data_IF_887587342975
#
_entry.id   IF_887587342975
#
_cell.length_a   1.000
_cell.length_b   1.000
_cell.length_c   1.000
_cell.angle_alpha   90.00
_cell.angle_beta   90.00
_cell.angle_gamma   90.00
#
_symmetry.space_group_name_H-M   'P 1'
#
loop_
_entity.id
_entity.type
_entity.pdbx_description
1 polymer ?
#
# COMPACT_ATOMS: atom_id res chain seq x y z
N UNK A 1 22.88 -32.17 -13.36
CA UNK A 1 22.55 -30.99 -13.21
C UNK A 1 22.22 -30.57 -11.86
N UNK A 2 22.80 -29.36 -11.77
CA UNK A 2 23.45 -29.26 -10.40
C UNK A 2 21.85 -28.32 -9.77
N UNK A 3 21.46 -28.80 -8.82
CA UNK A 3 19.85 -28.41 -8.09
C UNK A 3 20.10 -27.07 -7.14
N UNK A 4 19.78 -25.84 -7.87
CA UNK A 4 20.20 -24.83 -6.40
C UNK A 4 18.82 -24.57 -6.24
N UNK A 5 18.84 -24.35 -5.00
CA UNK A 5 17.22 -24.41 -4.25
C UNK A 5 16.62 -22.77 -4.29
N UNK A 6 16.05 -22.02 -3.81
CA UNK A 6 15.34 -21.07 -3.09
C UNK A 6 16.51 -20.02 -2.52
N UNK A 7 17.22 -20.74 -1.98
CA UNK A 7 18.38 -20.17 -1.16
C UNK A 7 19.57 -19.92 -1.06
N UNK A 8 19.96 -20.88 -2.23
CA UNK A 8 20.97 -20.49 -3.15
C UNK A 8 20.89 -19.77 -4.28
N UNK A 9 19.72 -18.52 -4.63
CA UNK A 9 19.68 -17.86 -4.77
C UNK A 9 20.15 -16.04 -3.87
N UNK A 10 19.99 -16.68 -3.01
CA UNK A 10 20.31 -15.38 -1.19
C UNK A 10 21.82 -15.08 -1.03
N UNK A 11 21.84 -13.97 -1.62
CA UNK A 11 22.59 -13.49 -0.33
C UNK A 11 23.12 -12.40 0.75
N UNK A 12 22.30 -13.58 1.64
CA UNK A 12 21.97 -12.96 3.64
C UNK A 12 22.76 -11.48 3.64
N UNK A 13 24.21 -11.88 3.50
CA UNK A 13 24.96 -10.88 4.32
C UNK A 13 25.08 -9.17 2.94
N UNK A 14 25.03 -9.56 1.85
CA UNK A 14 24.68 -8.42 1.12
C UNK A 14 23.35 -7.61 1.06
N UNK A 15 22.22 -8.55 1.56
CA UNK A 15 21.07 -8.19 1.68
C UNK A 15 20.80 -7.19 3.21
N UNK A 16 21.61 -7.52 3.69
CA UNK A 16 21.21 -6.69 5.24
C UNK A 16 22.12 -6.01 5.30
N UNK A 17 23.16 -5.96 4.83
CA UNK A 17 24.26 -4.57 4.58
C UNK A 17 23.64 -3.54 3.71
N UNK A 18 22.61 -4.13 2.12
CA UNK A 18 22.27 -2.88 1.21
C UNK A 18 21.05 -2.44 1.54
N UNK A 19 19.96 -3.25 3.03
CA UNK A 19 18.70 -2.69 3.79
C UNK A 19 19.07 -3.34 5.13
N UNK A 20 19.91 -2.88 5.90
CA UNK A 20 19.83 -3.24 7.40
C UNK A 20 18.64 -3.03 8.13
N UNK A 21 18.27 -4.05 9.12
CA UNK A 21 17.34 -4.10 9.91
C UNK A 21 17.52 -4.02 11.61
N UNK A 22 16.54 -3.69 12.07
CA UNK A 22 16.96 -3.27 14.00
C UNK A 22 17.84 -2.56 14.15
N UNK A 23 18.70 -2.59 15.03
CA UNK A 23 19.90 -1.31 15.36
C UNK A 23 20.72 -1.15 14.31
N UNK A 24 21.01 -2.04 13.22
CA UNK A 24 22.05 -1.80 12.47
C UNK A 24 21.08 -0.58 11.43
N UNK A 25 19.93 -0.84 11.51
CA UNK A 25 19.14 0.69 10.56
C UNK A 25 19.46 1.95 10.81
N UNK A 26 19.18 2.12 11.91
CA UNK A 26 19.43 3.57 12.81
C UNK A 26 20.79 3.48 13.24
N UNK A 27 21.78 2.40 13.09
CA UNK A 27 23.41 2.67 13.31
C UNK A 27 23.53 3.31 11.68
N UNK A 28 23.24 2.81 10.76
CA UNK A 28 23.29 3.19 9.18
C UNK A 28 22.72 4.41 8.79
N UNK A 29 21.49 4.84 8.96
CA UNK A 29 21.05 5.99 8.93
C UNK A 29 20.68 7.00 9.50
N UNK A 30 20.78 7.29 11.11
CA UNK A 30 20.92 8.04 11.93
C UNK A 30 21.90 9.13 11.43
N UNK A 31 21.79 10.41 10.81
CA UNK A 31 23.05 11.31 10.55
C UNK A 31 23.21 11.49 9.40
N UNK A 32 22.87 10.43 8.77
CA UNK A 32 23.36 10.22 7.00
C UNK A 32 22.77 11.98 6.38
N UNK A 33 23.79 12.42 5.25
CA UNK A 33 23.49 13.03 4.26
C UNK A 33 22.38 12.80 3.56
N UNK A 34 21.77 13.47 2.73
CA UNK A 34 21.17 12.90 1.58
C UNK A 34 22.38 13.15 0.20
N UNK A 35 23.47 13.40 0.12
CA UNK A 35 23.70 13.02 -0.25
C UNK A 35 24.56 11.45 -0.74
N UNK A 36 24.56 11.17 0.44
CA UNK A 36 25.62 9.87 0.81
C UNK A 36 24.32 9.24 0.76
N UNK A 37 22.82 9.25 1.04
CA UNK A 37 22.02 8.40 0.65
C UNK A 37 21.95 8.20 -0.64
N UNK A 38 21.83 8.97 -1.73
CA UNK A 38 21.71 9.76 -3.27
C UNK A 38 23.04 8.73 -4.10
N UNK A 39 23.95 8.76 -2.99
CA UNK A 39 25.11 7.91 -3.63
C UNK A 39 24.94 6.31 -3.24
N UNK A 40 24.22 5.54 -2.30
CA UNK A 40 23.67 4.53 -2.23
C UNK A 40 22.41 4.04 -3.36
N UNK A 41 21.66 4.84 -3.51
CA UNK A 41 20.68 4.97 -4.34
C UNK A 41 20.91 4.98 -6.03
N UNK A 42 22.06 5.30 -6.52
CA UNK A 42 22.91 5.46 -7.73
C UNK A 42 23.46 4.15 -7.58
N UNK A 43 24.01 3.30 -6.66
CA UNK A 43 24.97 2.17 -6.61
C UNK A 43 23.65 1.19 -7.39
N UNK A 44 22.75 1.51 -6.24
CA UNK A 44 21.34 0.05 -6.39
C UNK A 44 20.93 0.23 -7.77
N UNK A 45 20.57 1.19 -8.56
CA UNK A 45 19.99 1.96 -9.60
C UNK A 45 20.45 1.70 -10.86
N UNK A 46 22.10 1.71 -10.85
CA UNK A 46 22.78 0.86 -12.62
C UNK A 46 22.89 -0.64 -12.03
N UNK A 47 22.66 -1.05 -11.16
CA UNK A 47 22.51 -2.75 -10.84
C UNK A 47 21.09 -3.03 -11.58
N UNK A 48 20.23 -2.36 -11.22
CA UNK A 48 18.46 -2.41 -11.45
C UNK A 48 18.63 -1.78 -13.06
N UNK A 49 19.26 -1.24 -13.70
CA UNK A 49 19.28 -0.65 -15.11
C UNK A 49 19.76 -1.62 -16.18
N UNK A 50 20.67 -2.27 -15.64
CA UNK A 50 21.63 -2.96 -15.98
C UNK A 50 21.22 -4.50 -16.09
N UNK A 51 20.05 -5.14 -15.59
CA UNK A 51 19.17 -5.93 -15.46
C UNK A 51 18.07 -5.71 -16.53
N UNK A 52 17.45 -4.46 -16.24
CA UNK A 52 16.29 -4.11 -16.50
C UNK A 52 16.19 -4.06 -18.40
N UNK A 53 17.64 -4.10 -19.15
CA UNK A 53 18.08 -3.92 -20.03
C UNK A 53 18.12 -5.29 -20.52
N UNK A 54 18.16 -6.69 -19.94
CA UNK A 54 18.11 -7.76 -20.29
C UNK A 54 16.72 -8.34 -20.76
N UNK A 55 15.75 -7.67 -20.11
CA UNK A 55 14.29 -7.71 -20.17
C UNK A 55 13.35 -7.10 -21.42
N UNK A 56 13.30 -8.05 -22.14
CA UNK A 56 12.11 -7.55 -23.24
C UNK A 56 11.02 -6.66 -23.62
N UNK A 57 10.50 -6.46 -22.20
CA UNK A 57 9.10 -5.41 -22.01
C UNK A 57 10.28 -3.82 -22.42
N UNK A 58 11.28 -3.95 -21.05
CA UNK A 58 11.91 -2.91 -21.22
C UNK A 58 12.55 -2.19 -22.12
N UNK A 59 13.12 -2.99 -23.04
CA UNK A 59 13.59 -2.78 -24.61
C UNK A 59 12.90 -1.89 -25.29
N UNK A 60 12.06 -2.32 -25.36
CA UNK A 60 10.63 -2.34 -26.74
C UNK A 60 10.07 -1.32 -26.02
N UNK A 61 9.52 -1.19 -24.85
CA UNK A 61 9.20 0.50 -23.66
C UNK A 61 9.93 1.46 -24.11
N UNK A 62 11.45 1.20 -23.75
CA UNK A 62 12.62 2.60 -24.11
C UNK A 62 12.74 2.88 -25.42
N UNK A 63 12.67 1.78 -26.36
CA UNK A 63 13.46 1.98 -27.94
C UNK A 63 11.74 2.63 -28.52
N UNK A 64 10.95 2.26 -28.32
CA UNK A 64 9.64 3.50 -28.66
C UNK A 64 10.00 4.83 -28.47
N UNK A 65 10.43 5.10 -27.31
CA UNK A 65 11.13 6.55 -27.21
C UNK A 65 12.52 7.26 -27.73
N UNK A 66 12.76 6.22 -28.69
CA UNK A 66 14.44 6.36 -28.84
C UNK A 66 15.32 6.52 -27.82
N UNK A 67 15.72 5.05 -27.05
CA UNK A 67 16.30 5.79 -25.65
C UNK A 67 17.22 3.82 -25.87
N UNK A 68 18.47 4.10 -26.01
CA UNK A 68 18.99 2.97 -26.42
C UNK A 68 19.94 2.75 -24.59
N UNK A 69 21.03 1.90 -24.65
CA UNK A 69 21.53 1.67 -23.63
C UNK A 69 22.87 2.36 -23.70
N UNK A 70 23.13 3.04 -21.87
CA UNK A 70 23.73 3.95 -22.44
C UNK A 70 23.06 5.25 -22.25
N UNK A 71 22.10 5.92 -22.48
CA UNK A 71 21.21 6.91 -22.22
C UNK A 71 20.79 7.68 -21.13
N UNK A 72 20.46 6.51 -20.58
CA UNK A 72 20.49 6.94 -19.11
C UNK A 72 21.59 6.40 -17.93
N UNK A 73 21.91 7.37 -17.38
CA UNK A 73 23.37 7.15 -16.66
C UNK A 73 23.15 6.97 -15.03
N UNK A 74 22.36 7.48 -14.93
CA UNK A 74 21.67 8.03 -13.16
C UNK A 74 20.42 8.37 -12.99
N UNK A 75 20.30 8.48 -11.87
CA UNK A 75 19.10 8.84 -11.67
C UNK A 75 17.95 10.66 -11.71
N UNK A 76 19.36 11.19 -12.21
CA UNK A 76 18.97 12.40 -12.86
C UNK A 76 18.65 11.85 -14.19
N UNK A 77 18.44 11.08 -14.93
CA UNK A 77 18.24 10.49 -15.75
C UNK A 77 16.66 9.62 -16.08
N UNK A 78 16.28 9.78 -15.06
CA UNK A 78 15.47 9.06 -14.58
C UNK A 78 14.11 9.44 -15.42
N UNK A 79 13.64 10.68 -15.29
CA UNK A 79 12.65 11.75 -15.75
C UNK A 79 12.84 11.09 -17.38
N UNK A 80 13.58 10.77 -18.36
CA UNK A 80 13.46 10.70 -19.50
C UNK A 80 12.77 9.32 -19.88
N UNK A 81 12.65 8.29 -19.06
CA UNK A 81 12.34 7.25 -19.43
C UNK A 81 10.79 7.42 -19.41
N UNK A 82 10.11 6.68 -20.16
CA UNK A 82 8.56 6.72 -20.03
C UNK A 82 7.64 5.98 -19.04
N UNK A 83 7.00 6.09 -17.82
CA UNK A 83 6.19 5.59 -16.67
C UNK A 83 5.44 4.54 -18.04
N UNK A 84 5.10 3.39 -16.85
CA UNK A 84 4.32 2.53 -16.81
C UNK A 84 3.56 1.97 -16.06
N UNK A 85 2.01 1.47 -16.22
CA UNK A 85 1.10 1.11 -15.26
C UNK A 85 0.57 -0.20 -15.50
N UNK A 86 0.12 -0.87 -14.65
CA UNK A 86 -0.75 -2.10 -14.82
C UNK A 86 -1.61 -2.52 -16.11
N UNK A 87 -1.84 -1.32 -16.96
CA UNK A 87 -2.46 -1.39 -18.44
C UNK A 87 -1.49 -2.06 -19.13
N UNK A 88 -0.19 -1.65 -19.03
CA UNK A 88 0.84 -2.06 -19.83
C UNK A 88 1.38 -3.45 -19.54
N UNK A 89 1.76 -3.59 -18.56
CA UNK A 89 1.88 -4.94 -17.79
C UNK A 89 0.71 -6.22 -18.28
N UNK A 90 -0.54 -5.79 -18.53
CA UNK A 90 -1.37 -6.61 -18.71
C UNK A 90 -1.75 -6.55 -20.31
N UNK A 91 -1.07 -5.89 -20.85
CA UNK A 91 -1.32 -6.09 -22.35
C UNK A 91 0.11 -6.70 -22.63
N UNK A 92 0.92 -6.75 -21.97
CA UNK A 92 2.46 -7.84 -21.87
C UNK A 92 1.95 -9.06 -21.76
N UNK A 93 0.89 -9.80 -20.77
CA UNK A 93 0.01 -11.04 -20.37
C UNK A 93 -0.28 -11.31 -22.03
N UNK A 94 -1.30 -10.25 -22.01
CA UNK A 94 -2.15 -10.51 -23.71
C UNK A 94 -0.88 -11.44 -24.34
N UNK A 95 -0.24 -9.90 -24.88
CA UNK A 95 0.47 -10.29 -25.85
C UNK A 95 2.11 -11.50 -25.90
N UNK A 96 2.19 -11.77 -24.67
CA UNK A 96 3.48 -12.91 -24.39
C UNK A 96 2.86 -13.55 -22.90
N UNK A 97 1.64 -14.80 -23.21
CA UNK A 97 1.03 -15.00 -22.35
C UNK A 97 1.74 -16.42 -21.54
N UNK A 98 2.41 -16.98 -20.60
CA UNK A 98 0.90 -16.67 -19.32
C UNK A 98 1.74 -15.33 -18.72
N UNK A 99 2.57 -14.85 -18.57
CA UNK A 99 3.31 -13.71 -17.41
C UNK A 99 3.74 -12.74 -18.44
N UNK A 100 3.41 -12.30 -19.66
CA UNK A 100 4.46 -11.62 -19.90
C UNK A 100 5.52 -11.32 -20.66
N UNK A 101 6.27 -10.47 -20.97
CA UNK A 101 7.81 -10.44 -21.15
C UNK A 101 8.44 -9.74 -20.13
N UNK A 102 7.74 -9.21 -19.14
CA UNK A 102 8.57 -8.18 -18.16
C UNK A 102 9.07 -8.96 -16.91
N UNK A 103 9.14 -10.38 -16.62
CA UNK A 103 9.86 -11.08 -16.06
C UNK A 103 11.40 -10.86 -16.02
N UNK A 104 11.53 -10.97 -17.02
CA UNK A 104 13.20 -11.23 -17.13
C UNK A 104 14.12 -12.85 -16.96
N UNK A 105 13.20 -13.44 -16.71
CA UNK A 105 13.92 -15.01 -16.09
C UNK A 105 14.85 -15.69 -18.10
N UNK A 106 14.35 -14.86 -19.36
CA UNK A 106 15.34 -15.38 -20.10
C UNK A 106 16.42 -15.09 -20.19
N UNK A 107 16.88 -13.57 -19.47
CA UNK A 107 18.05 -12.90 -19.88
C UNK A 107 19.28 -14.28 -18.53
N UNK A 108 18.50 -14.84 -17.96
CA UNK A 108 19.81 -16.04 -17.36
C UNK A 108 19.94 -16.94 -17.73
N UNK A 109 21.17 -17.79 -17.63
CA UNK A 109 21.65 -18.74 -18.39
C UNK A 109 20.92 -20.07 -17.38
N UNK A 110 20.49 -21.23 -18.09
CA UNK A 110 19.22 -22.64 -17.84
C UNK A 110 19.17 -22.97 -16.39
N UNK A 111 20.80 -23.17 -15.60
CA UNK A 111 21.36 -23.42 -14.63
C UNK A 111 21.54 -22.29 -13.81
N UNK A 112 21.19 -20.70 -13.80
CA UNK A 112 21.59 -19.89 -13.25
C UNK A 112 20.08 -19.13 -12.50
N UNK A 113 18.84 -19.52 -13.31
CA UNK A 113 17.75 -19.31 -13.58
C UNK A 113 17.21 -19.43 -11.92
N UNK A 114 17.04 -18.10 -11.83
CA UNK A 114 15.96 -18.29 -9.80
C UNK A 114 14.95 -18.67 -10.00
N UNK A 115 13.94 -19.22 -9.41
CA UNK A 115 13.09 -19.86 -9.02
C UNK A 115 12.02 -18.39 -8.84
N UNK A 116 10.67 -18.51 -9.62
CA UNK A 116 9.73 -17.30 -9.54
C UNK A 116 8.74 -17.76 -8.80
N UNK A 117 8.51 -16.73 -7.88
CA UNK A 117 7.68 -16.61 -7.05
C UNK A 117 6.04 -15.91 -7.83
N UNK A 118 4.86 -16.73 -7.66
CA UNK A 118 3.71 -16.19 -8.91
C UNK A 118 2.67 -15.94 -7.53
N UNK A 119 2.53 -14.17 -7.35
CA UNK A 119 1.32 -14.05 -6.90
C UNK A 119 0.23 -13.24 -7.65
N UNK A 120 -1.01 -12.66 -7.46
CA UNK A 120 -1.60 -11.98 -8.56
C UNK A 120 -2.52 -10.66 -7.83
N UNK A 121 -2.87 -9.73 -8.61
CA UNK A 121 -3.67 -8.79 -7.61
C UNK A 121 -5.36 -9.05 -7.30
N UNK A 122 -6.06 -8.79 -6.19
CA UNK A 122 -7.40 -8.75 -6.22
C UNK A 122 -8.15 -9.02 -7.50
N UNK A 123 -7.47 -8.45 -8.80
CA UNK A 123 -8.81 -8.75 -9.44
C UNK A 123 -9.89 -7.98 -9.97
N UNK A 124 -10.08 -7.00 -9.14
CA UNK A 124 -11.63 -6.39 -8.56
C UNK A 124 -12.24 -6.27 -10.16
N UNK A 125 -11.78 -5.60 -10.55
CA UNK A 125 -12.32 -4.93 -12.14
C UNK A 125 -11.65 -5.82 -13.06
N UNK A 126 -11.38 -6.85 -13.32
CA UNK A 126 -11.00 -7.86 -14.42
C UNK A 126 -10.77 -8.75 -14.37
N UNK A 127 -9.56 -9.44 -15.21
CA UNK A 127 -8.20 -10.43 -15.22
C UNK A 127 -7.60 -9.92 -13.79
N UNK A 128 -6.93 -10.61 -12.70
CA UNK A 128 -5.70 -10.76 -11.95
C UNK A 128 -4.82 -10.22 -12.86
N UNK A 129 -3.64 -9.35 -12.29
CA UNK A 129 -2.58 -8.98 -12.75
C UNK A 129 -1.42 -9.88 -12.31
N UNK A 130 -0.58 -10.68 -12.94
CA UNK A 130 0.64 -11.74 -12.45
C UNK A 130 1.20 -10.98 -11.84
N UNK A 131 1.84 -10.93 -9.89
CA UNK A 131 2.99 -10.34 -9.37
C UNK A 131 3.70 -11.77 -9.54
N UNK A 132 4.96 -10.75 -10.24
CA UNK A 132 6.20 -11.83 -10.35
C UNK A 132 7.29 -11.28 -9.05
N UNK A 133 8.25 -12.29 -8.56
CA UNK A 133 9.40 -11.83 -7.22
C UNK A 133 9.99 -13.20 -7.65
N UNK A 134 11.38 -12.82 -7.36
CA UNK A 134 12.35 -13.65 -7.26
C UNK A 134 13.01 -13.91 -5.90
N UNK A 135 14.01 -14.52 -5.29
CA UNK A 135 14.07 -14.76 -4.23
C UNK A 135 14.54 -13.76 -3.21
N UNK A 136 15.18 -13.19 -4.36
CA UNK A 136 16.56 -11.65 -3.01
C UNK A 136 15.00 -10.48 -3.21
N UNK A 137 14.20 -10.14 -4.23
CA UNK A 137 13.20 -8.93 -4.38
C UNK A 137 11.92 -9.49 -2.70
N UNK A 138 11.77 -10.82 -3.33
CA UNK A 138 11.01 -11.37 -2.02
C UNK A 138 11.29 -11.14 -0.89
N UNK A 139 12.35 -11.77 -0.27
CA UNK A 139 13.33 -11.32 1.13
C UNK A 139 13.64 -9.73 1.53
N UNK A 140 13.72 -9.06 0.39
CA UNK A 140 13.52 -7.53 0.69
C UNK A 140 12.36 -6.90 0.65
N UNK A 141 11.33 -7.43 0.17
CA UNK A 141 9.76 -6.95 0.47
C UNK A 141 9.81 -7.14 2.23
N UNK A 142 10.00 -8.38 2.79
CA UNK A 142 9.35 -9.12 3.75
C UNK A 142 10.48 -8.32 4.46
N UNK A 143 11.61 -8.20 4.61
CA UNK A 143 12.87 -7.58 4.83
C UNK A 143 12.20 -5.62 5.32
N UNK A 144 11.59 -5.02 4.62
CA UNK A 144 11.38 -3.76 4.69
C UNK A 144 10.10 -3.60 5.14
N UNK A 145 9.04 -4.47 5.40
CA UNK A 145 7.99 -4.66 6.46
C UNK A 145 8.15 -4.87 7.66
N UNK A 146 9.29 -5.80 7.85
CA UNK A 146 9.53 -6.34 9.00
C UNK A 146 10.32 -5.41 10.03
N UNK A 147 11.20 -4.63 9.06
CA UNK A 147 11.79 -3.40 9.70
C UNK A 147 10.36 -2.32 10.10
N UNK A 148 9.95 -2.34 9.54
CA UNK A 148 8.87 -1.20 9.72
C UNK A 148 8.00 -1.76 11.08
N UNK A 149 7.74 -3.10 11.58
CA UNK A 149 6.80 -3.32 12.03
C UNK A 149 7.84 -3.50 13.52
N UNK A 150 9.36 -3.38 13.23
CA UNK A 150 10.21 -3.54 14.69
C UNK A 150 10.48 -1.62 15.38
N UNK A 151 10.10 -0.80 14.21
CA UNK A 151 10.07 0.41 14.22
C UNK A 151 9.10 1.29 14.59
N UNK A 152 7.90 0.16 14.72
CA UNK A 152 6.42 0.80 15.35
C UNK A 152 6.49 -0.15 16.54
N UNK A 153 6.96 -0.97 16.97
CA UNK A 153 7.39 -1.03 18.31
C UNK A 153 6.59 -2.82 18.35
N UNK A 154 7.11 -3.62 17.49
CA UNK A 154 6.59 -4.28 17.68
C UNK A 154 7.79 -5.57 17.83
N UNK A 155 7.23 -6.70 18.69
CA UNK A 155 8.22 -7.36 19.47
C UNK A 155 8.26 -8.89 19.15
N UNK A 156 9.22 -9.81 19.48
CA UNK A 156 9.51 -11.40 18.93
C UNK A 156 8.74 -11.42 19.79
N UNK A 157 8.31 -11.30 21.24
CA UNK A 157 6.96 -11.80 21.95
C UNK A 157 5.50 -11.81 21.79
N UNK A 158 5.77 -10.34 20.95
CA UNK A 158 4.04 -10.53 20.50
C UNK A 158 3.66 -11.72 19.81
N UNK A 159 2.55 -12.04 19.58
CA UNK A 159 1.32 -12.57 19.03
C UNK A 159 0.54 -11.96 18.12
N UNK A 160 1.17 -11.85 17.14
CA UNK A 160 0.50 -11.42 16.01
C UNK A 160 -0.45 -12.15 15.30
N UNK A 161 -1.77 -10.97 15.19
CA UNK A 161 -3.11 -11.83 14.14
C UNK A 161 -3.51 -11.10 13.31
N UNK A 162 -3.41 -11.95 11.48
CA UNK A 162 -2.93 -11.31 10.14
C UNK A 162 -4.31 -11.27 9.83
N UNK A 163 -5.16 -10.42 9.65
CA UNK A 163 -6.58 -10.20 9.03
C UNK A 163 -6.26 -10.11 7.00
N UNK A 164 -4.66 -10.22 6.51
CA UNK A 164 -4.76 -10.40 5.51
C UNK A 164 -5.00 -12.10 4.62
N UNK A 165 -5.50 -12.00 3.66
CA UNK A 165 -6.01 -12.59 3.22
C UNK A 165 -4.57 -13.66 2.44
N UNK A 166 -4.61 -15.03 2.36
CA UNK A 166 -3.52 -16.07 2.07
C UNK A 166 -4.26 -17.22 0.66
N UNK A 167 -5.26 -16.42 -0.19
CA UNK A 167 -5.13 -17.06 -1.81
C UNK A 167 -3.75 -16.37 -2.70
N UNK A 168 -4.19 -16.45 -3.90
CA UNK A 168 -3.64 -15.76 -4.42
C UNK A 168 -3.27 -14.43 -4.14
N UNK A 169 -3.95 -13.82 -3.37
CA UNK A 169 -3.01 -12.04 -3.46
C UNK A 169 -1.94 -12.15 -2.87
N UNK A 170 -0.86 -11.18 -2.88
CA UNK A 170 0.73 -11.14 -1.88
C UNK A 170 0.27 -10.77 -0.76
N UNK A 171 -0.86 -9.83 -0.01
CA UNK A 171 -0.43 -9.18 1.46
C UNK A 171 -0.15 -10.27 2.23
N UNK A 172 -0.66 -11.52 2.39
CA UNK A 172 -0.95 -12.15 3.62
C UNK A 172 0.69 -12.86 3.78
N UNK A 173 0.96 -12.99 2.40
CA UNK A 173 1.79 -13.92 2.05
C UNK A 173 3.47 -13.28 2.39
N UNK A 174 3.46 -12.24 2.11
CA UNK A 174 5.03 -11.24 2.54
C UNK A 174 4.83 -10.96 3.43
N UNK A 175 3.47 -10.34 4.41
CA UNK A 175 3.56 -10.20 5.88
C UNK A 175 3.62 -10.94 6.80
N UNK A 176 3.47 -12.50 6.48
CA UNK A 176 3.97 -13.57 7.27
C UNK A 176 5.50 -13.83 7.04
N UNK A 177 5.87 -13.31 5.83
CA UNK A 177 7.52 -14.03 5.90
C UNK A 177 7.87 -12.35 6.79
N UNK A 178 7.68 -11.15 6.13
CA UNK A 178 7.96 -9.81 7.44
C UNK A 178 7.80 -10.75 8.86
N UNK A 179 7.17 -10.95 9.53
CA UNK A 179 6.88 -11.30 11.09
C UNK A 179 7.89 -12.64 11.43
N UNK A 180 7.40 -13.47 10.50
CA UNK A 180 8.87 -14.75 11.04
C UNK A 180 10.16 -14.72 10.87
N UNK A 181 10.53 -14.51 9.58
CA UNK A 181 11.94 -14.10 9.09
C UNK A 181 12.74 -13.13 9.35
N UNK A 182 11.97 -11.98 9.57
CA UNK A 182 12.59 -10.39 10.18
C UNK A 182 12.34 -10.21 11.84
N UNK A 183 11.05 -10.52 12.36
CA UNK A 183 10.72 -9.82 13.52
C UNK A 183 10.66 -10.87 14.25
N UNK A 184 10.39 -11.69 13.80
CA UNK A 184 10.17 -13.37 14.60
C UNK A 184 9.65 -13.72 15.31
N UNK A 185 8.39 -13.15 15.74
CA UNK A 185 7.24 -13.51 16.48
C UNK A 185 6.13 -14.00 15.94
N UNK A 186 5.91 -15.05 16.80
CA UNK A 186 4.28 -15.91 16.21
C UNK A 186 3.38 -15.22 15.71
N UNK A 187 2.92 -15.76 14.67
CA UNK A 187 1.96 -15.24 13.78
C UNK A 187 0.39 -16.39 13.97
N UNK A 188 -0.80 -15.47 14.04
CA UNK A 188 -2.11 -16.46 13.71
C UNK A 188 -2.54 -15.71 12.39
N UNK A 189 -2.04 -16.79 11.64
CA UNK A 189 -2.18 -16.35 10.09
C UNK A 189 -4.37 -16.79 9.66
N UNK A 190 -4.59 -15.82 10.02
CA UNK A 190 -6.28 -16.42 10.62
C UNK A 190 -7.19 -15.86 8.85
N UNK A 191 -6.33 -15.02 7.68
CA UNK A 191 -6.72 -14.62 7.05
C UNK A 191 -7.99 -13.72 7.08
N UNK A 192 -8.81 -13.21 6.23
CA UNK A 192 -10.31 -12.77 6.35
C UNK A 192 -11.60 -13.87 6.78
N UNK A 193 -12.28 -12.78 6.87
CA UNK A 193 -13.51 -14.06 7.40
C UNK A 193 -14.09 -15.18 6.51
N UNK A 194 -13.84 -15.29 5.06
CA UNK A 194 -13.88 -16.47 4.40
C UNK A 194 -13.10 -17.44 4.91
N UNK A 195 -11.87 -17.13 5.29
CA UNK A 195 -10.73 -18.39 5.22
C UNK A 195 -11.01 -18.73 7.08
N UNK A 196 -11.40 -18.36 7.73
CA UNK A 196 -11.37 -18.16 9.17
C UNK A 196 -12.38 -17.46 9.80
N UNK A 197 -13.63 -18.02 9.86
CA UNK A 197 -14.75 -17.26 10.86
C UNK A 197 -14.54 -16.13 11.66
N UNK A 198 -15.59 -14.57 11.92
CA UNK A 198 -14.70 -13.70 12.55
C UNK A 198 -14.92 -14.15 14.16
N UNK A 199 -16.14 -15.05 14.54
CA UNK A 199 -16.14 -15.39 15.74
C UNK A 199 -15.53 -16.33 15.83
N UNK A 200 -14.34 -16.96 15.43
CA UNK A 200 -13.51 -18.23 15.55
C UNK A 200 -12.03 -17.26 15.89
N UNK A 201 -11.92 -16.18 14.57
CA UNK A 201 -10.91 -15.27 15.08
C UNK A 201 -10.42 -15.20 16.24
N UNK A 202 -11.56 -14.09 16.92
CA UNK A 202 -11.55 -13.63 18.12
C UNK A 202 -11.37 -14.67 19.25
N UNK A 203 -11.84 -15.60 19.19
CA UNK A 203 -11.72 -16.72 20.07
C UNK A 203 -9.93 -17.22 20.22
N UNK A 204 -9.63 -17.33 18.75
CA UNK A 204 -7.98 -17.47 19.04
C UNK A 204 -7.48 -16.51 19.31
N UNK A 205 -8.03 -15.30 19.23
CA UNK A 205 -7.15 -13.93 19.97
C UNK A 205 -7.07 -13.92 21.12
N UNK A 206 -8.23 -14.49 21.61
CA UNK A 206 -8.18 -14.36 23.03
C UNK A 206 -7.21 -15.84 23.74
N UNK A 207 -7.48 -16.84 23.30
CA UNK A 207 -7.00 -18.18 23.89
C UNK A 207 -5.69 -18.29 23.81
N UNK A 208 -4.72 -17.57 22.79
CA UNK A 208 -3.31 -17.70 22.31
C UNK A 208 -2.76 -16.29 22.66
N UNK A 209 -4.15 -15.09 22.92
CA UNK A 209 -3.29 -13.85 24.20
C UNK A 209 -2.76 -13.21 22.70
N UNK A 210 -3.43 -13.10 21.80
CA UNK A 210 -2.77 -11.66 21.00
C UNK A 210 -3.04 -10.45 21.25
N UNK A 211 -1.29 -9.71 21.11
CA UNK A 211 -1.23 -8.45 21.60
C UNK A 211 -0.62 -7.56 20.27
N UNK A 212 -0.94 -7.54 18.85
CA UNK A 212 -0.84 -7.20 17.77
C UNK A 212 -2.02 -7.54 16.72
N UNK A 213 -2.18 -6.64 15.85
CA UNK A 213 -2.88 -7.21 14.67
C UNK A 213 -2.47 -5.74 13.62
N UNK A 214 -2.47 -7.26 12.03
CA UNK A 214 -2.16 -6.58 10.94
C UNK A 214 -3.23 -6.73 9.96
N UNK A 215 -3.41 -5.70 9.08
CA UNK A 215 -4.56 -6.35 8.42
C UNK A 215 -5.48 -4.52 7.94
N UNK A 216 -6.38 -4.65 7.01
CA UNK A 216 -6.93 -3.59 6.64
C UNK A 216 -8.05 -2.90 7.82
N UNK A 217 -8.45 -1.82 8.19
CA UNK A 217 -8.92 -1.19 9.25
C UNK A 217 -10.05 -1.52 8.98
N UNK A 218 -11.30 -1.63 8.40
CA UNK A 218 -12.67 -1.57 7.97
C UNK A 218 -12.69 -3.41 9.21
N UNK A 219 -12.29 -4.12 8.63
CA UNK A 219 -12.34 -5.14 8.78
C UNK A 219 -11.77 -5.47 10.57
N UNK A 220 -10.67 -5.11 10.98
CA UNK A 220 -10.19 -5.24 12.51
C UNK A 220 -11.05 -4.34 13.28
N UNK A 221 -11.71 -3.12 12.69
CA UNK A 221 -12.81 -2.67 13.46
C UNK A 221 -13.98 -3.34 13.71
N UNK A 222 -14.48 -3.89 12.59
CA UNK A 222 -15.72 -4.86 13.06
C UNK A 222 -15.06 -6.44 13.59
N UNK A 223 -13.75 -6.88 13.88
CA UNK A 223 -13.78 -7.88 14.70
C UNK A 223 -13.88 -7.55 16.17
N UNK A 224 -13.20 -6.23 16.62
CA UNK A 224 -13.50 -5.59 18.09
C UNK A 224 -15.04 -5.61 18.21
N UNK A 225 -15.76 -5.23 17.05
CA UNK A 225 -17.39 -5.58 17.31
C UNK A 225 -17.81 -6.99 17.62
N UNK A 226 -17.25 -7.66 16.78
CA UNK A 226 -17.24 -9.51 17.05
C UNK A 226 -16.97 -9.63 18.77
N UNK A 227 -16.05 -9.45 19.02
CA UNK A 227 -15.27 -9.51 20.22
C UNK A 227 -16.45 -9.31 21.35
N UNK A 228 -16.78 -8.04 20.81
CA UNK A 228 -17.71 -8.21 22.06
C UNK A 228 -19.19 -8.79 22.19
N UNK A 229 -19.64 -9.20 20.55
CA UNK A 229 -20.77 -9.95 20.98
C UNK A 229 -20.75 -11.18 21.14
N UNK A 230 -19.60 -11.66 21.28
CA UNK A 230 -18.95 -13.19 21.64
C UNK A 230 -18.77 -13.04 23.40
N UNK A 231 -18.74 -12.33 23.87
CA UNK A 231 -18.39 -11.38 25.52
C UNK A 231 -17.32 -11.35 26.07
N UNK A 232 -16.52 -11.17 25.04
CA UNK A 232 -15.25 -10.47 24.74
C UNK A 232 -15.06 -9.29 24.66
N UNK A 233 -14.13 -8.60 25.26
CA UNK A 233 -14.01 -7.01 25.91
C UNK A 233 -12.66 -6.59 25.30
N UNK A 234 -12.31 -5.99 23.82
CA UNK A 234 -11.21 -5.40 23.52
C UNK A 234 -10.62 -4.90 24.20
N UNK A 235 -8.50 -5.20 24.75
CA UNK A 235 -8.10 -4.64 25.40
C UNK A 235 -7.84 -4.87 26.56
N UNK A 236 -9.04 -6.06 27.49
CA UNK A 236 -9.31 -6.63 28.49
C UNK A 236 -9.15 -8.27 28.15
N UNK A 237 -9.51 -8.78 27.85
CA UNK A 237 -9.13 -10.09 27.39
C UNK A 237 -8.87 -10.24 25.99
N UNK A 238 -8.84 -9.59 25.36
CA UNK A 238 -7.51 -9.28 24.39
C UNK A 238 -6.65 -8.43 24.67
N UNK A 239 -5.65 -8.85 24.46
CA UNK A 239 -5.14 -7.82 25.13
C UNK A 239 -3.75 -6.86 23.91
N UNK A 240 -4.41 -6.51 23.25
CA UNK A 240 -3.98 -5.97 21.93
C UNK A 240 -3.49 -4.74 22.09
N UNK A 241 -1.89 -4.00 21.95
CA UNK A 241 -1.25 -3.42 22.34
C UNK A 241 -0.77 -2.14 20.81
N UNK A 242 -1.02 -3.15 19.85
CA UNK A 242 -0.21 -2.36 18.58
C UNK A 242 -1.59 -2.86 17.88
N UNK A 243 -2.13 -2.38 16.56
CA UNK A 243 -2.21 -1.97 15.24
C UNK A 243 -1.47 -1.76 14.22
N UNK A 244 -1.44 -2.25 13.30
CA UNK A 244 0.20 -1.80 12.19
C UNK A 244 -0.90 -2.21 10.67
N UNK A 245 -1.73 -1.83 9.99
CA UNK A 245 -1.90 -1.72 8.80
C UNK A 245 -2.96 -0.81 8.06
N UNK A 246 -3.27 -1.18 6.70
CA UNK A 246 -4.30 -0.39 6.35
C UNK A 246 -5.34 0.61 6.58
N UNK A 247 -5.50 1.32 7.04
CA UNK A 247 -6.54 2.53 7.56
C UNK A 247 -7.90 2.54 6.89
N UNK A 248 -7.48 3.07 5.87
CA UNK A 248 -8.55 3.10 4.87
C UNK A 248 -9.10 4.50 4.93
N UNK A 249 -10.82 3.96 5.31
CA UNK A 249 -11.74 5.38 5.74
C UNK A 249 -11.20 5.36 7.36
N UNK A 250 -10.47 4.17 8.30
CA UNK A 250 -10.83 4.83 9.80
C UNK A 250 -9.58 5.69 10.38
N UNK A 251 -9.83 6.31 11.48
CA UNK A 251 -9.21 7.02 11.99
C UNK A 251 -8.41 5.62 13.12
N UNK A 252 -7.05 6.61 13.17
CA UNK A 252 -5.86 5.64 14.32
C UNK A 252 -6.83 6.38 15.74
N UNK A 253 -7.65 7.24 16.00
CA UNK A 253 -8.25 7.41 17.52
C UNK A 253 -9.25 6.66 17.40
N UNK A 254 -10.51 6.50 16.12
CA UNK A 254 -11.72 5.77 16.30
C UNK A 254 -10.87 4.48 16.38
N UNK A 255 -9.99 3.47 15.92
CA UNK A 255 -9.62 2.14 15.86
C UNK A 255 -8.69 1.95 17.22
N UNK A 256 -7.91 2.78 17.47
CA UNK A 256 -7.47 3.22 19.36
C UNK A 256 -8.85 2.65 19.88
N UNK A 257 -9.82 3.48 19.76
CA UNK A 257 -10.70 3.07 20.77
C UNK A 257 -11.50 2.02 20.96
N UNK A 258 -11.63 1.48 19.72
CA UNK A 258 -12.50 -0.30 18.89
C UNK A 258 -11.51 -0.77 19.94
N UNK A 259 -10.44 -0.89 19.96
CA UNK A 259 -9.27 -2.15 20.88
C UNK A 259 -8.73 -1.35 21.95
N UNK A 260 -9.34 -0.92 22.99
CA UNK A 260 -9.35 -0.60 24.48
C UNK A 260 -7.87 0.24 24.97
N UNK A 261 -7.26 0.97 23.71
CA UNK A 261 -6.12 2.47 23.81
C UNK A 261 -4.76 1.65 22.79
N UNK A 262 -5.38 0.66 22.01
CA UNK A 262 -4.06 0.07 21.01
C UNK A 262 -3.14 1.07 20.62
N UNK A 263 -1.87 1.09 20.08
CA UNK A 263 -1.52 2.07 19.35
C UNK A 263 -1.97 1.75 17.94
N UNK A 264 -1.87 2.44 16.90
CA UNK A 264 -2.38 2.39 15.80
C UNK A 264 -1.69 3.14 14.51
N UNK A 265 -1.20 2.28 13.99
CA UNK A 265 0.17 3.21 12.84
C UNK A 265 -0.52 2.50 11.44
N UNK A 266 -0.26 3.56 10.01
CA UNK A 266 -0.23 3.47 8.77
C UNK A 266 0.66 3.19 8.11
N UNK A 267 0.59 2.11 7.06
CA UNK A 267 1.55 2.36 6.32
C UNK A 267 0.89 1.39 4.66
N UNK A 268 1.73 2.28 3.50
CA UNK A 268 1.41 2.07 2.31
C UNK A 268 2.33 1.02 1.13
N UNK A 269 1.82 0.43 0.42
CA UNK A 269 2.72 -0.44 -0.36
C UNK A 269 1.45 -0.75 -1.64
N UNK A 270 2.20 -1.69 -2.13
CA UNK A 270 1.32 -2.15 -3.61
C UNK A 270 1.83 -3.23 -4.00
N UNK A 271 0.82 -4.77 -4.61
CA UNK A 271 1.40 -5.43 -4.78
C UNK A 271 2.67 -5.65 -5.90
N UNK A 272 3.06 -5.00 -6.31
CA UNK A 272 4.19 -5.10 -7.24
C UNK A 272 5.58 -4.60 -6.39
N UNK A 273 5.64 -3.25 -5.60
CA UNK A 273 6.77 -2.83 -5.27
C UNK A 273 6.46 -3.45 -3.65
N UNK A 274 5.89 -4.29 -3.11
CA UNK A 274 5.96 -4.01 -1.67
C UNK A 274 5.67 -2.83 -1.15
N UNK A 275 6.13 -2.95 0.56
CA UNK A 275 6.14 -1.54 1.08
C UNK A 275 7.04 -0.28 0.72
N UNK A 276 6.24 0.79 0.59
CA UNK A 276 6.77 1.97 -0.02
C UNK A 276 7.50 2.89 1.00
N UNK A 277 5.70 3.18 2.09
CA UNK A 277 6.14 3.99 3.32
C UNK A 277 5.37 3.26 4.52
N UNK A 278 5.89 4.07 5.86
CA UNK A 278 4.89 3.65 6.66
C UNK A 278 5.36 4.41 7.89
N UNK A 279 4.07 4.52 8.82
CA UNK A 279 4.26 5.62 9.92
C UNK A 279 5.12 4.86 11.22
N UNK A 280 5.62 5.28 11.72
CA UNK A 280 6.67 4.79 12.89
C UNK A 280 5.91 5.19 14.11
N UNK A 281 5.09 6.83 14.15
CA UNK A 281 5.05 6.96 15.56
C UNK A 281 2.85 7.62 14.49
N UNK A 282 2.01 7.80 15.37
CA UNK A 282 0.67 8.30 14.75
C UNK A 282 0.74 9.40 14.07
N UNK A 283 0.32 10.02 12.91
CA UNK A 283 0.43 11.30 12.45
C UNK A 283 1.19 11.96 11.90
N UNK A 284 2.89 11.34 12.17
CA UNK A 284 4.09 11.77 11.89
C UNK A 284 4.35 11.90 10.09
N UNK A 285 3.68 11.29 9.97
CA UNK A 285 3.43 10.81 7.91
C UNK A 285 4.20 9.40 7.35
N UNK A 286 3.96 9.26 6.69
CA UNK A 286 4.83 7.68 6.16
C UNK A 286 6.17 8.15 5.50
N UNK A 287 7.39 7.52 6.74
CA UNK A 287 8.65 7.39 5.64
C UNK A 287 8.94 6.53 4.58
N UNK A 288 9.41 7.45 3.12
CA UNK A 288 9.64 6.40 2.88
C UNK A 288 10.87 5.59 2.43
N UNK A 289 10.98 4.50 2.26
CA UNK A 289 12.04 3.28 2.30
C UNK A 289 13.21 4.06 1.28
N UNK A 290 13.72 5.08 0.88
CA UNK A 290 14.44 5.97 0.38
C UNK A 290 15.85 5.23 -0.03
N UNK A 291 16.67 3.81 0.18
CA UNK A 291 17.17 2.85 0.55
C UNK A 291 17.02 1.65 -0.12
N UNK A 292 15.38 1.84 -0.63
CA UNK A 292 14.92 0.55 -1.60
C UNK A 292 14.18 0.71 -2.47
N UNK A 293 13.38 2.07 -2.15
CA UNK A 293 12.77 2.52 -3.43
C UNK A 293 12.84 3.94 -3.88
N UNK A 294 12.97 4.36 -4.72
CA UNK A 294 12.73 5.93 -5.63
C UNK A 294 11.50 6.27 -5.79
N UNK A 295 10.73 7.43 -5.25
CA UNK A 295 9.78 7.62 -5.12
C UNK A 295 9.76 9.22 -6.12
N UNK A 296 8.61 9.04 -7.15
CA UNK A 296 8.49 10.27 -8.42
C UNK A 296 6.97 10.74 -7.50
N UNK A 297 6.78 11.65 -7.79
CA UNK A 297 5.29 12.34 -7.55
C UNK A 297 5.35 13.12 -8.84
N UNK A 298 4.54 12.64 -9.77
CA UNK A 298 4.00 13.30 -10.71
C UNK A 298 2.61 13.53 -10.83
N UNK A 299 2.51 14.60 -11.78
CA UNK A 299 1.07 15.55 -11.72
C UNK A 299 0.53 14.70 -12.42
N UNK A 300 -0.74 14.44 -12.77
CA UNK A 300 -1.93 13.41 -13.03
C UNK A 300 -1.85 13.81 -14.42
N UNK A 301 -2.33 14.92 -14.58
CA UNK A 301 -2.58 15.24 -16.03
C UNK A 301 -1.31 15.59 -17.44
N UNK A 302 -0.23 16.05 -16.76
CA UNK A 302 1.14 16.49 -17.61
C UNK A 302 2.32 15.34 -17.44
N UNK A 303 2.09 14.43 -16.35
CA UNK A 303 2.91 14.00 -16.01
C UNK A 303 4.81 14.37 -15.51
N UNK A 304 4.07 15.54 -15.39
CA UNK A 304 5.68 16.40 -14.77
C UNK A 304 5.78 16.23 -13.57
N UNK A 305 6.69 16.45 -12.48
CA UNK A 305 7.36 16.74 -11.35
C UNK A 305 5.83 17.31 -10.68
N UNK A 306 5.77 17.25 -9.50
CA UNK A 306 4.56 18.26 -8.84
C UNK A 306 5.59 19.33 -8.40
N UNK A 307 4.56 20.48 -8.05
CA UNK A 307 5.36 21.01 -7.32
C UNK A 307 5.56 20.96 -5.61
N UNK A 308 6.52 21.12 -4.52
CA UNK A 308 6.41 20.57 -3.48
C UNK A 308 5.29 20.56 -2.61
N UNK A 309 5.24 19.53 -2.10
CA UNK A 309 3.77 19.77 -1.20
C UNK A 309 2.32 19.63 -1.99
N UNK A 310 1.96 19.65 -3.29
CA UNK A 310 1.16 19.15 -4.14
C UNK A 310 0.97 17.46 -4.13
N UNK A 311 -0.11 17.50 -4.92
CA UNK A 311 -0.56 16.03 -4.64
C UNK A 311 -0.30 15.90 -6.36
N UNK A 312 0.13 14.20 -6.14
CA UNK A 312 0.90 13.75 -7.35
C UNK A 312 0.80 12.17 -7.27
N UNK A 313 0.38 11.32 -8.37
CA UNK A 313 0.69 10.29 -9.04
C UNK A 313 1.84 9.91 -8.43
N UNK A 314 1.97 8.55 -7.20
CA UNK A 314 3.39 7.76 -6.63
C UNK A 314 3.79 7.10 -7.70
N UNK A 315 4.73 7.81 -8.47
CA UNK A 315 5.77 6.94 -9.51
C UNK A 315 6.91 6.21 -9.09
N UNK A 316 7.09 4.57 -8.86
CA UNK A 316 8.10 3.94 -8.09
C UNK A 316 8.90 3.16 -8.92
N UNK A 317 10.16 3.47 -8.66
CA UNK A 317 11.34 2.33 -9.10
C UNK A 317 11.75 1.90 -7.54
N UNK A 318 11.73 0.67 -7.54
CA UNK A 318 12.40 -0.70 -6.99
C UNK A 318 13.96 -0.53 -6.90
N UNK A 319 14.62 -0.27 -6.39
CA UNK A 319 15.69 -0.24 -6.16
C UNK A 319 16.62 -1.51 -6.26
N UNK A 320 15.68 -2.55 -5.47
CA UNK A 320 16.36 -4.04 -4.90
C UNK A 320 16.05 -4.84 -6.05
N UNK A 321 14.36 -4.44 -6.97
CA UNK A 321 14.51 -5.64 -7.74
C UNK A 321 15.11 -5.81 -8.88
N UNK A 322 16.50 -6.00 -8.66
CA UNK A 322 16.99 -6.87 -9.81
C UNK A 322 17.33 -8.39 -10.40
N UNK A 323 16.67 -8.83 -9.89
CA UNK A 323 16.26 -10.40 -9.99
C UNK A 323 14.74 -10.80 -10.74
N UNK A 324 14.34 -10.31 -10.27
CA UNK A 324 12.72 -11.10 -11.68
C UNK A 324 11.99 -9.78 -11.23
N UNK A 325 11.49 -9.38 -12.30
CA UNK A 325 10.48 -8.40 -12.60
C UNK A 325 11.05 -6.79 -12.03
N UNK A 326 12.12 -6.69 -12.92
CA UNK A 326 12.82 -5.19 -12.21
C UNK A 326 11.63 -4.44 -12.50
N UNK A 327 11.41 -2.88 -11.44
CA UNK A 327 10.38 -2.50 -11.61
C UNK A 327 10.84 -0.77 -11.79
N UNK A 328 10.85 0.07 -12.95
CA UNK A 328 11.33 1.27 -13.13
C UNK A 328 10.42 2.34 -13.33
N UNK A 329 9.90 2.89 -12.61
CA UNK A 329 8.77 4.30 -12.96
C UNK A 329 7.53 3.19 -13.02
N UNK A 330 7.24 2.51 -12.37
CA UNK A 330 6.24 2.17 -12.22
C UNK A 330 4.62 3.42 -11.39
N UNK A 331 3.55 3.37 -12.47
CA UNK A 331 3.04 4.69 -12.46
C UNK A 331 1.61 3.21 -11.08
N UNK A 332 1.75 3.82 -9.87
CA UNK A 332 0.81 3.21 -9.10
C UNK A 332 -0.59 3.90 -9.49
N UNK A 333 -1.02 4.28 -9.89
CA UNK A 333 -2.29 5.34 -9.82
C UNK A 333 -2.63 5.68 -8.64
N UNK A 334 -1.97 5.46 -7.82
CA UNK A 334 -2.43 5.95 -5.94
C UNK A 334 -1.54 7.47 -5.89
N UNK A 335 -2.79 8.45 -5.37
CA UNK A 335 -1.90 9.71 -5.18
C UNK A 335 -1.16 10.21 -3.48
N UNK A 336 -0.59 10.72 -3.73
CA UNK A 336 -0.01 11.01 -2.37
C UNK A 336 0.30 12.67 -2.63
N UNK A 337 1.10 13.22 -1.22
CA UNK A 337 1.66 14.92 -1.17
C UNK A 337 2.98 14.60 -0.21
N UNK A 338 4.22 15.31 -0.60
CA UNK A 338 5.05 15.69 0.76
C UNK A 338 4.71 15.85 1.76
N UNK A 339 5.26 15.73 3.04
CA UNK A 339 4.82 16.22 3.87
C UNK A 339 6.40 16.62 4.68
N UNK A 340 6.29 17.73 5.43
CA UNK A 340 7.07 18.67 5.38
C UNK A 340 8.01 18.70 6.99
N UNK A 341 9.06 18.92 6.99
CA UNK A 341 9.37 19.09 8.53
C UNK A 341 10.46 18.00 8.44
N UNK A 342 11.13 17.70 9.83
CA UNK A 342 12.23 16.61 10.02
C UNK A 342 11.31 15.60 10.97
N UNK A 343 11.71 14.45 10.68
CA UNK A 343 11.20 13.24 11.11
C UNK A 343 11.28 13.08 12.55
N UNK A 344 10.81 12.06 13.50
CA UNK A 344 11.22 11.99 14.69
C UNK A 344 12.13 10.82 15.17
N UNK A 345 13.20 10.32 13.83
CA UNK A 345 14.26 9.46 13.66
C UNK A 345 15.61 10.23 13.40
N UNK A 346 15.45 11.28 13.02
CA UNK A 346 16.59 12.31 12.23
C UNK A 346 17.27 11.11 11.29
N UNK A 347 16.49 10.61 10.20
CA UNK A 347 16.55 9.51 9.19
C UNK A 347 16.54 10.47 7.57
N UNK A 348 17.29 10.54 6.88
CA UNK A 348 17.32 11.44 5.79
C UNK A 348 16.36 10.96 4.45
N UNK A 349 15.57 10.53 5.03
CA UNK A 349 14.38 10.05 4.22
C UNK A 349 12.87 10.92 4.21
N UNK A 350 12.64 11.14 3.02
CA UNK A 350 11.22 12.18 2.53
C UNK A 350 10.09 10.92 3.10
N UNK A 351 9.21 11.79 3.68
CA UNK A 351 7.89 11.60 3.86
C UNK A 351 7.13 11.72 3.17
N UNK A 352 5.82 10.95 3.12
CA UNK A 352 4.39 11.30 2.62
C UNK A 352 3.30 11.50 3.06
N UNK A 353 2.32 11.80 3.22
CA UNK A 353 0.93 11.91 3.72
C UNK A 353 0.21 10.06 3.57
N UNK A 354 0.28 9.36 3.15
CA UNK A 354 -0.19 8.19 2.82
C UNK A 354 -0.90 8.25 1.75
N UNK A 355 -2.09 7.24 1.58
CA UNK A 355 -3.16 6.75 0.63
C UNK A 355 -3.91 8.08 0.54
N UNK A 356 -4.11 8.93 -0.40
CA UNK A 356 -5.40 9.91 -0.43
C UNK A 356 -6.27 9.69 -1.25
N UNK A 357 -5.79 8.75 -2.53
CA UNK A 357 -7.11 8.18 -3.40
C UNK A 357 -6.25 7.93 -4.87
N UNK A 358 -6.77 7.47 -5.66
CA UNK A 358 -6.34 7.13 -7.21
C UNK A 358 -6.81 7.98 -8.11
N UNK A 359 -5.81 8.17 -9.14
CA UNK A 359 -5.44 9.06 -10.34
C UNK A 359 -6.64 8.18 -11.35
N UNK A 360 -6.62 7.07 -11.22
CA UNK A 360 -7.82 6.36 -12.22
C UNK A 360 -9.01 6.30 -12.08
N UNK A 361 -9.44 6.57 -10.69
CA UNK A 361 -10.53 6.75 -10.16
C UNK A 361 -10.96 8.24 -9.68
N UNK A 362 -10.19 9.28 -10.23
CA UNK A 362 -10.76 10.42 -10.07
C UNK A 362 -11.51 10.98 -11.03
N UNK A 363 -12.37 11.81 -10.38
CA UNK A 363 -13.46 12.73 -11.11
C UNK A 363 -13.12 14.29 -10.85
N UNK A 364 -13.50 14.61 -12.10
CA UNK A 364 -13.20 16.02 -12.68
C UNK A 364 -14.38 16.60 -12.82
N UNK A 365 -14.52 17.70 -11.36
CA UNK A 365 -16.24 18.33 -10.86
C UNK A 365 -15.60 19.18 -11.26
N UNK A 366 -16.26 19.99 -12.16
CA UNK A 366 -16.09 21.64 -12.00
C UNK A 366 -14.74 21.88 -12.23
N UNK A 367 -13.41 21.29 -13.01
CA UNK A 367 -11.98 21.60 -13.02
C UNK A 367 -11.57 21.11 -11.52
N UNK A 368 -12.05 20.77 -11.01
CA UNK A 368 -11.20 19.86 -9.52
C UNK A 368 -11.24 18.54 -9.85
N UNK A 369 -9.62 18.22 -9.67
CA UNK A 369 -10.06 17.02 -9.19
C UNK A 369 -10.30 16.53 -8.30
N UNK A 370 -11.14 15.71 -7.44
CA UNK A 370 -11.75 14.87 -6.78
C UNK A 370 -11.51 13.20 -6.73
N UNK A 371 -10.72 13.06 -5.77
CA UNK A 371 -10.53 11.59 -5.31
C UNK A 371 -11.51 10.84 -4.09
N UNK A 372 -13.41 9.87 -4.84
CA UNK A 372 -13.83 9.89 -4.24
C UNK A 372 -13.54 8.85 -2.76
N UNK A 373 -12.25 8.07 -3.33
CA UNK A 373 -11.87 7.21 -1.66
C UNK A 373 -11.04 7.80 -0.58
N UNK A 374 -10.78 9.16 -1.03
CA UNK A 374 -10.26 9.82 0.02
C UNK A 374 -11.36 10.49 1.46
N UNK A 375 -12.86 10.66 0.45
CA UNK A 375 -14.05 11.36 1.48
C UNK A 375 -14.27 10.43 2.23
N UNK A 376 -14.43 9.56 2.66
CA UNK A 376 -14.51 8.77 4.05
C UNK A 376 -13.51 9.52 5.21
N UNK A 377 -12.51 9.61 5.02
CA UNK A 377 -11.17 9.84 5.97
C UNK A 377 -11.93 11.65 6.12
N UNK A 378 -12.39 12.34 5.28
CA UNK A 378 -12.04 13.53 5.63
C UNK A 378 -13.44 13.34 6.66
N UNK A 379 -14.76 12.27 6.36
CA UNK A 379 -15.89 12.78 6.93
C UNK A 379 -15.56 12.05 8.54
N UNK A 380 -14.91 11.08 8.76
CA UNK A 380 -14.28 10.44 9.81
C UNK A 380 -14.00 11.24 11.09
N UNK A 381 -12.78 12.01 10.36
CA UNK A 381 -12.10 12.77 10.90
C UNK A 381 -13.18 14.28 11.68
N UNK A 382 -14.19 14.22 11.48
CA UNK A 382 -14.90 15.41 12.01
C UNK A 382 -16.69 15.18 12.33
N UNK A 383 -16.69 13.78 12.17
CA UNK A 383 -18.03 13.04 12.12
C UNK A 383 -18.05 11.23 12.95
N UNK A 384 -17.63 11.95 14.35
CA UNK A 384 -17.68 10.27 14.94
C UNK A 384 -19.26 9.18 14.70
N UNK A 385 -20.08 10.13 14.65
CA UNK A 385 -21.34 9.58 14.19
C UNK A 385 -21.68 9.17 12.77
N UNK A 386 -20.48 8.68 11.97
CA UNK A 386 -20.78 8.34 11.07
C UNK A 386 -19.98 6.87 11.39
N UNK A 387 -20.54 5.74 10.32
CA UNK A 387 -19.97 4.74 10.47
C UNK A 387 -18.39 4.41 9.73
N UNK A 388 -17.91 5.11 9.03
CA UNK A 388 -16.92 5.28 8.09
C UNK A 388 -17.21 4.58 6.62
N UNK A 389 -18.37 3.67 6.61
CA UNK A 389 -19.36 3.30 5.25
C UNK A 389 -19.64 4.25 4.30
N UNK A 390 -18.93 4.25 3.44
CA UNK A 390 -19.69 4.87 2.36
C UNK A 390 -19.73 4.59 0.76
N UNK A 391 -20.28 4.83 -0.42
CA UNK A 391 -19.42 5.17 -1.45
C UNK A 391 -19.92 6.53 -2.83
N UNK A 392 -19.60 6.64 -3.29
CA UNK A 392 -19.46 7.77 -3.80
C UNK A 392 -20.28 8.28 -5.34
N UNK A 393 -21.88 8.47 -5.55
CA UNK A 393 -22.44 8.33 -6.79
C UNK A 393 -22.09 9.29 -7.60
N UNK A 394 -21.64 9.08 -9.34
CA UNK A 394 -21.63 10.15 -9.63
C UNK A 394 -22.72 10.38 -10.67
N UNK A 395 -23.12 11.37 -11.24
CA UNK A 395 -24.26 11.45 -12.36
C UNK A 395 -24.96 12.51 -13.34
N UNK A 396 -24.42 12.25 -14.07
CA UNK A 396 -24.88 13.72 -15.24
C UNK A 396 -26.54 13.76 -15.34
N UNK A 397 -26.94 15.05 -15.23
CA UNK A 397 -28.29 15.92 -14.96
C UNK A 397 -28.00 16.69 -16.25
N UNK A 398 -28.84 16.57 -17.30
CA UNK A 398 -28.40 17.71 -18.35
C UNK A 398 -26.94 17.65 -18.68
N UNK A 399 -26.55 19.37 -18.56
CA UNK A 399 -25.73 19.62 -18.79
C UNK A 399 -24.37 19.20 -17.69
N UNK A 400 -24.82 19.11 -16.29
CA UNK A 400 -23.97 19.29 -15.19
C UNK A 400 -23.74 17.66 -14.62
N UNK A 401 -22.21 17.71 -14.37
CA UNK A 401 -21.35 16.25 -13.20
C UNK A 401 -21.85 16.64 -12.04
N UNK A 402 -22.46 15.90 -11.65
CA UNK A 402 -22.72 16.37 -10.08
C UNK A 402 -22.40 14.96 -9.16
N UNK A 403 -21.87 14.77 -8.10
CA UNK A 403 -21.31 13.56 -7.05
C UNK A 403 -22.21 13.95 -5.79
N UNK A 404 -22.48 12.54 -5.23
CA UNK A 404 -23.05 12.42 -4.13
C UNK A 404 -22.55 11.57 -3.27
N UNK A 405 -21.84 11.92 -2.72
CA UNK A 405 -21.27 10.86 -1.07
C UNK A 405 -22.73 10.37 -0.51
N UNK A 406 -23.19 9.43 -0.77
CA UNK A 406 -23.84 8.28 0.06
C UNK A 406 -23.40 7.44 1.45
N UNK A 407 -23.33 8.19 2.91
CA UNK A 407 -23.01 7.78 4.10
C UNK A 407 -23.77 7.42 5.25
N UNK A 408 -23.10 6.32 5.70
CA UNK A 408 -23.91 5.84 6.84
C UNK A 408 -23.25 6.40 7.91
N UNK A 409 -24.82 7.03 8.98
CA UNK A 409 -24.87 7.85 10.07
C UNK A 409 -26.46 7.63 10.56
N UNK A 410 -25.65 8.05 11.94
CA UNK A 410 -26.85 7.90 13.08
C UNK A 410 -26.95 9.18 13.75
N UNK A 411 -27.93 9.90 14.36
CA UNK A 411 -29.00 10.02 13.19
C UNK A 411 -28.22 10.61 11.87
N UNK A 412 -30.02 10.31 11.39
CA UNK A 412 -30.09 11.06 9.79
C UNK A 412 -30.22 12.08 9.98
N UNK A 413 -29.98 13.44 10.33
CA UNK A 413 -30.47 14.49 10.30
C UNK A 413 -29.71 15.35 9.34
N UNK A 414 -30.60 16.42 8.81
CA UNK A 414 -30.02 17.73 7.83
C UNK A 414 -29.22 18.53 8.63
N UNK A 415 -28.95 18.60 9.63
CA UNK A 415 -27.95 19.56 10.17
C UNK A 415 -26.97 18.68 10.13
N UNK A 416 -26.63 17.61 10.41
CA UNK A 416 -25.44 16.88 10.02
C UNK A 416 -24.98 16.49 8.39
N UNK A 417 -26.18 16.54 7.85
CA UNK A 417 -25.79 16.56 6.30
C UNK A 417 -25.32 18.16 5.70
N UNK A 418 -26.06 18.76 6.44
CA UNK A 418 -25.60 20.20 5.88
C UNK A 418 -24.24 20.40 5.94
N UNK A 419 -23.74 19.83 7.35
CA UNK A 419 -22.43 20.27 8.17
C UNK A 419 -21.10 19.38 7.41
N UNK A 420 -21.77 17.92 6.65
CA UNK A 420 -20.74 17.38 5.86
C UNK A 420 -20.27 17.98 4.58
N UNK A 421 -21.48 18.45 3.56
CA UNK A 421 -21.27 19.11 2.27
C UNK A 421 -20.62 20.45 2.41
N UNK A 422 -20.83 21.18 3.61
CA UNK A 422 -20.06 22.22 3.76
C UNK A 422 -18.27 22.20 4.31
N UNK A 423 -18.22 20.90 5.08
CA UNK A 423 -16.75 20.22 5.33
C UNK A 423 -16.22 19.62 3.94
N UNK A 424 -16.81 19.22 2.79
CA UNK A 424 -16.16 18.36 1.93
C UNK A 424 -16.01 19.59 1.17
N UNK A 425 -16.72 20.76 1.02
CA UNK A 425 -16.09 21.93 -0.43
C UNK A 425 -15.20 22.84 0.63
N UNK A 426 -15.68 22.75 1.85
CA UNK A 426 -14.13 23.54 2.47
C UNK A 426 -12.90 23.19 1.94
N UNK A 427 -13.10 21.37 2.31
CA UNK A 427 -11.53 20.55 1.81
C UNK A 427 -11.35 20.60 0.48
N UNK A 428 -12.16 20.20 -0.44
CA UNK A 428 -12.46 19.91 -1.93
C UNK A 428 -12.26 20.96 -2.91
N UNK A 429 -13.10 22.05 -2.43
CA UNK A 429 -12.57 23.28 -3.21
C UNK A 429 -14.42 23.26 -4.45
N UNK A 430 -15.13 22.05 -4.08
CA UNK A 430 -16.20 21.93 -5.12
C UNK A 430 -17.48 21.38 -4.09
N UNK A 431 -18.05 21.80 -4.59
CA UNK A 431 -20.02 20.59 -4.13
C UNK A 431 -20.00 19.54 -4.33
N UNK A 432 -20.24 18.92 -2.85
CA UNK A 432 -20.41 17.38 -3.36
C UNK A 432 -21.78 17.63 -2.42
N UNK A 433 -22.72 17.12 -3.24
CA UNK A 433 -23.54 16.58 -2.39
C UNK A 433 -23.73 15.14 -1.61
N UNK A 434 -24.83 15.57 -0.20
CA UNK A 434 -24.58 14.21 1.06
C UNK A 434 -26.03 13.58 1.29
N UNK A 435 -25.89 11.96 0.83
CA UNK A 435 -27.44 11.38 1.59
C UNK A 435 -26.87 10.75 2.58
N UNK A 436 -27.43 10.81 3.88
CA UNK A 436 -27.48 10.00 4.83
C UNK A 436 -28.02 8.86 4.40
N UNK A 437 -27.52 7.61 5.00
CA UNK A 437 -28.40 6.21 5.39
C UNK A 437 -28.42 5.82 6.40
N UNK A 438 -28.62 4.77 6.71
CA UNK A 438 -29.16 3.91 7.77
C UNK A 438 -27.99 2.88 7.92
N UNK A 439 -27.04 2.55 9.12
CA UNK A 439 -26.08 1.48 9.14
C UNK A 439 -26.41 0.15 8.53
N UNK A 440 -25.42 -0.21 7.79
CA UNK A 440 -25.79 -1.73 7.05
C UNK A 440 -26.01 -0.80 5.28
N UNK A 441 -26.99 -0.09 5.12
CA UNK A 441 -27.43 0.01 4.03
C UNK A 441 -26.73 0.31 2.51
N UNK A 442 -25.51 0.97 2.80
CA UNK A 442 -24.25 0.93 2.31
C UNK A 442 -23.52 -0.74 1.47
N UNK A 443 -23.72 -1.75 2.48
CA UNK A 443 -23.11 -3.09 1.96
C UNK A 443 -23.43 -3.30 0.61
N UNK A 444 -24.66 -3.27 0.16
CA UNK A 444 -24.66 -4.13 -1.41
C UNK A 444 -24.16 -3.94 -2.06
N UNK A 445 -23.64 -2.08 -2.12
CA UNK A 445 -23.32 -1.59 -3.25
C UNK A 445 -21.62 -1.67 -3.03
N UNK A 446 -21.33 -1.25 -1.32
CA UNK A 446 -19.60 -1.80 -1.68
C UNK A 446 -19.01 -2.93 -1.33
N UNK A 447 -19.88 -4.20 -1.34
CA UNK A 447 -19.16 -5.46 -1.38
C UNK A 447 -18.64 -5.46 -0.11
N UNK A 448 -18.49 -4.81 1.33
CA UNK A 448 -17.78 -4.50 1.91
C UNK A 448 -17.69 -6.13 2.31
N UNK A 449 -18.49 -7.24 2.59
CA UNK A 449 -18.61 -8.43 3.49
C UNK A 449 -17.35 -9.51 2.57
N UNK A 450 -17.65 -8.95 1.18
CA UNK A 450 -17.54 -9.68 0.16
C UNK A 450 -16.13 -9.74 -0.80
N UNK A 451 -15.20 -8.30 -0.18
CA UNK A 451 -14.69 -7.59 -1.08
C UNK A 451 -13.24 -7.32 0.01
N UNK A 452 -12.16 -7.55 -0.28
CA UNK A 452 -11.14 -6.87 0.97
C UNK A 452 -10.96 -5.36 0.68
N UNK A 453 -11.36 -5.01 -0.55
CA UNK A 453 -11.13 -3.16 -1.12
C UNK A 453 -12.98 -2.80 -1.11
N UNK A 454 -13.29 -2.26 -0.34
CA UNK A 454 -15.18 -1.91 -0.80
C UNK A 454 -15.07 -1.05 -2.14
N UNK A 455 -16.38 -1.03 -2.74
CA UNK A 455 -16.55 -0.14 -4.06
C UNK A 455 -16.95 1.26 -3.40
N UNK A 456 -16.06 2.27 -3.41
CA UNK A 456 -16.46 3.40 -3.03
C UNK A 456 -16.68 4.66 -4.29
N UNK A 457 -16.50 3.99 -5.68
CA UNK A 457 -17.15 5.13 -6.53
C UNK A 457 -18.29 4.22 -7.83
N UNK A 458 -19.35 4.75 -7.95
CA UNK A 458 -20.49 4.43 -8.74
C UNK A 458 -20.02 5.29 -10.19
N UNK A 459 -19.94 4.94 -10.78
CA UNK A 459 -19.82 5.84 -12.19
C UNK A 459 -21.03 5.73 -13.11
N UNK A 460 -22.29 6.74 -13.05
CA UNK A 460 -23.05 6.55 -14.12
C UNK A 460 -23.53 7.84 -15.15
N UNK A 461 -22.68 7.88 -15.41
CA UNK A 461 -22.58 9.15 -16.40
C UNK A 461 -23.07 8.33 -17.81
#
# INVERSE_FOLDING_TARGET
MNYRSYFDHLDMAALRRDHPVGPDFAATFSGMSRDELRARQEALFARLMARAWQVPFYRRHWRAKGIEPGDIRGLDDLSRLPPYSKSDLMRSVEEHPPFGDFHGLDGYAEGDRPPMILQTTSGTTGKPQPLLYGPKSREVQALLLGRLYLLQGMRRDDIVHSVYGHGMVNGGHYVREALTHWVGAPLLSAGTGVETRSANQVRLMHDFGATAIVGFGDYIKRLAQVARDEGLEPGRDIPVRLISGHLGAETAESMSAAWGGAAVVDWYGVGDTGIIAGEIAPGDGMIVWEDAQYLELLDVDSGAPVAEGAVGDMVCTCLYKDDVFPIIRFNTHDVTREVRGENTLDLPFRRIAGFMGRSDNMVKLRGINVYPQGIGALIAAEFPQATGEFFCEVRRDADREGMTAVVEAQPQDDAMRQAMEALLRARLGVGIDVRLVAPGETASVTQIEQRQKPIRLVDAR
#
